data_IF_095748053994
#
_entry.id   IF_095748053994
#
_cell.length_a   1.000
_cell.length_b   1.000
_cell.length_c   1.000
_cell.angle_alpha   90.00
_cell.angle_beta   90.00
_cell.angle_gamma   90.00
#
_symmetry.space_group_name_H-M   'P 1'
#
loop_
_entity.id
_entity.type
_entity.pdbx_description
1 polymer ?
#
# COMPACT_ATOMS: atom_id res chain seq x y z
N UNK A 1 39.63 27.67 46.27
CA UNK A 1 38.77 27.26 46.54
C UNK A 1 37.76 27.33 44.83
N UNK A 2 38.07 26.48 43.97
CA UNK A 2 36.85 26.92 42.79
C UNK A 2 35.67 25.98 42.96
N UNK A 3 34.85 26.86 42.70
CA UNK A 3 33.54 26.16 42.83
C UNK A 3 33.02 26.35 41.36
N UNK A 4 33.06 24.48 40.97
CA UNK A 4 32.37 24.16 39.86
C UNK A 4 30.96 24.06 39.50
N UNK A 5 30.98 25.25 38.45
CA UNK A 5 29.02 25.65 38.53
C UNK A 5 29.10 24.26 37.25
N UNK A 6 27.99 23.49 37.48
CA UNK A 6 27.71 22.48 36.52
C UNK A 6 26.32 23.34 35.73
N UNK A 7 26.56 23.70 34.56
CA UNK A 7 25.30 24.05 33.60
C UNK A 7 24.39 23.63 33.27
N UNK A 8 23.34 22.47 33.68
CA UNK A 8 22.22 21.73 32.93
C UNK A 8 22.29 22.21 31.86
N UNK A 9 22.24 22.25 30.62
CA UNK A 9 21.93 22.13 29.49
C UNK A 9 20.45 21.51 29.39
N UNK A 10 19.51 21.94 29.55
CA UNK A 10 18.19 21.54 29.42
C UNK A 10 17.83 21.33 28.10
N UNK A 11 17.86 19.99 27.26
CA UNK A 11 17.95 19.94 25.64
C UNK A 11 16.28 19.36 25.55
N UNK A 12 15.51 20.90 25.68
CA UNK A 12 14.13 20.46 24.82
C UNK A 12 14.58 19.87 23.56
N UNK A 13 14.49 18.27 23.46
CA UNK A 13 14.20 17.62 22.54
C UNK A 13 12.43 17.69 22.17
N UNK A 14 11.89 19.10 21.51
CA UNK A 14 11.09 19.59 20.58
C UNK A 14 11.23 18.35 19.71
N UNK A 15 10.33 17.13 20.12
CA UNK A 15 9.80 16.28 19.36
C UNK A 15 8.76 17.01 18.23
N UNK A 16 8.97 17.74 16.76
CA UNK A 16 8.34 17.67 16.08
C UNK A 16 7.70 17.05 15.29
N UNK A 17 6.26 16.61 15.52
CA UNK A 17 5.58 15.78 14.52
C UNK A 17 5.74 16.28 13.18
N UNK A 18 6.66 15.82 12.61
CA UNK A 18 6.58 16.19 11.53
C UNK A 18 4.77 15.28 10.91
N UNK A 19 4.27 15.72 10.44
CA UNK A 19 3.04 15.48 10.23
C UNK A 19 3.96 14.72 8.77
N UNK A 20 3.62 13.55 8.99
CA UNK A 20 4.20 12.18 7.81
C UNK A 20 4.42 12.78 6.50
N UNK A 21 5.46 12.29 5.33
CA UNK A 21 4.50 12.72 4.10
C UNK A 21 3.21 12.06 3.76
N UNK A 22 2.49 12.32 3.21
CA UNK A 22 1.36 11.54 2.67
C UNK A 22 1.23 11.81 1.27
N UNK A 23 1.16 10.85 0.30
CA UNK A 23 0.88 10.53 -1.03
C UNK A 23 -0.22 9.72 -1.38
N UNK A 24 -1.27 10.43 -2.29
CA UNK A 24 -2.41 9.28 -3.06
C UNK A 24 -1.50 8.37 -3.87
N UNK A 25 -2.08 7.50 -3.53
CA UNK A 25 -1.43 6.50 -4.60
C UNK A 25 -2.41 6.22 -5.90
N UNK A 26 -3.68 6.41 -5.64
CA UNK A 26 -4.19 6.77 -7.05
C UNK A 26 -5.06 8.51 -7.08
N UNK A 27 -5.10 8.73 -8.31
CA UNK A 27 -5.41 10.06 -8.06
C UNK A 27 -7.23 10.02 -8.56
N UNK A 28 -8.23 8.94 -8.38
CA UNK A 28 -9.39 9.07 -8.60
C UNK A 28 -10.06 9.07 -10.12
N UNK A 29 -9.41 9.47 -10.91
CA UNK A 29 -9.70 9.41 -11.96
C UNK A 29 -8.77 8.66 -13.32
N UNK A 30 -7.88 8.09 -13.05
CA UNK A 30 -6.81 8.02 -14.11
C UNK A 30 -5.90 6.90 -13.34
N UNK A 31 -5.73 5.47 -14.11
CA UNK A 31 -4.03 4.77 -13.95
C UNK A 31 -2.92 5.05 -14.08
N UNK A 32 -3.03 6.47 -13.80
CA UNK A 32 -1.66 7.21 -13.93
C UNK A 32 -0.79 6.66 -12.56
N UNK A 33 0.50 6.32 -12.62
CA UNK A 33 1.24 6.03 -11.96
C UNK A 33 1.16 4.45 -11.89
N UNK A 34 0.18 3.43 -12.55
CA UNK A 34 -0.12 2.01 -12.51
C UNK A 34 0.42 1.48 -13.76
N UNK A 35 1.41 0.34 -13.99
CA UNK A 35 1.31 -0.24 -15.39
C UNK A 35 0.07 -1.70 -15.11
N UNK A 36 -0.18 -2.15 -15.86
CA UNK A 36 -0.96 -3.35 -16.43
C UNK A 36 0.19 -4.12 -16.48
N UNK A 37 -0.32 -5.67 -15.94
CA UNK A 37 0.90 -6.40 -15.47
C UNK A 37 0.12 -7.95 -16.17
N UNK A 38 0.65 -8.40 -17.18
CA UNK A 38 0.26 -9.65 -17.60
C UNK A 38 -1.19 -9.48 -18.14
N UNK A 39 -2.17 -10.34 -17.69
CA UNK A 39 -3.35 -10.42 -18.75
C UNK A 39 -4.56 -9.67 -17.93
N UNK A 40 -3.79 -8.99 -16.98
CA UNK A 40 -5.09 -7.80 -16.57
C UNK A 40 -5.98 -7.17 -17.19
N UNK A 41 -6.79 -6.95 -16.84
CA UNK A 41 -8.16 -5.63 -17.45
C UNK A 41 -8.18 -4.67 -16.44
N UNK A 42 -7.80 -3.91 -16.02
CA UNK A 42 -8.48 -2.79 -15.01
C UNK A 42 -9.06 -1.14 -15.49
N UNK A 43 -9.90 -0.78 -15.03
CA UNK A 43 -10.10 0.50 -15.65
C UNK A 43 -10.49 1.85 -14.12
N UNK A 44 -10.47 2.72 -14.75
CA UNK A 44 -11.13 3.49 -13.89
C UNK A 44 -12.70 3.73 -13.79
N UNK A 45 -13.40 3.17 -12.76
CA UNK A 45 -14.86 3.77 -12.66
C UNK A 45 -15.45 3.82 -11.29
N UNK A 46 -16.67 5.54 -11.19
CA UNK A 46 -17.23 6.03 -10.30
C UNK A 46 -15.78 6.31 -8.90
N UNK A 47 -14.24 6.72 -9.45
CA UNK A 47 -13.32 7.11 -9.06
C UNK A 47 -12.82 6.09 -7.68
N UNK A 48 -12.87 4.49 -8.78
CA UNK A 48 -12.44 3.25 -8.29
C UNK A 48 -11.48 3.08 -9.09
N UNK A 49 -10.59 2.20 -8.37
CA UNK A 49 -9.63 1.11 -9.48
C UNK A 49 -10.56 0.11 -9.36
N UNK A 50 -10.89 -0.22 -10.64
CA UNK A 50 -12.06 -1.61 -10.62
C UNK A 50 -11.23 -2.79 -12.09
N UNK A 51 -10.96 -3.97 -11.01
CA UNK A 51 -10.51 -5.02 -11.77
C UNK A 51 -11.62 -5.62 -12.19
N UNK A 52 -11.02 -5.51 -13.76
CA UNK A 52 -12.64 -6.05 -14.73
C UNK A 52 -12.26 -7.62 -14.83
N UNK A 53 -11.51 -8.20 -14.89
CA UNK A 53 -11.38 -9.64 -15.72
C UNK A 53 -10.06 -9.72 -15.67
N UNK A 54 -9.34 -11.12 -16.29
CA UNK A 54 -8.00 -11.57 -16.62
C UNK A 54 -7.06 -12.07 -15.49
N UNK A 55 -6.04 -12.86 -15.85
CA UNK A 55 -5.10 -13.23 -14.71
C UNK A 55 -3.82 -12.50 -14.99
N UNK A 56 -3.65 -11.46 -14.10
CA UNK A 56 -2.57 -10.66 -13.95
C UNK A 56 -3.14 -9.63 -12.79
N UNK A 57 -2.17 -8.66 -12.86
CA UNK A 57 -2.00 -7.58 -11.56
C UNK A 57 -1.90 -6.22 -12.08
N UNK A 58 -1.98 -5.36 -11.48
CA UNK A 58 -1.95 -4.10 -11.42
C UNK A 58 -0.88 -3.20 -10.42
N UNK A 59 0.04 -3.01 -10.98
CA UNK A 59 1.19 -2.62 -10.52
C UNK A 59 1.30 -1.11 -9.97
N UNK A 60 2.11 -0.59 -9.35
CA UNK A 60 2.79 0.73 -8.92
C UNK A 60 4.22 0.83 -9.74
N UNK A 61 3.84 1.99 -10.23
CA UNK A 61 5.21 2.63 -11.15
C UNK A 61 6.80 2.85 -10.34
N UNK A 62 6.54 3.21 -8.94
CA UNK A 62 7.37 3.41 -8.15
C UNK A 62 7.61 2.19 -7.26
N UNK A 63 8.34 2.17 -6.26
CA UNK A 63 9.21 1.14 -5.48
C UNK A 63 8.85 2.03 -4.25
N UNK A 64 8.24 1.50 -3.24
CA UNK A 64 8.26 1.92 -1.50
C UNK A 64 8.92 1.38 -1.03
N UNK A 65 9.35 1.56 0.10
CA UNK A 65 10.46 0.90 1.16
C UNK A 65 9.49 0.78 2.36
N UNK A 66 9.41 1.91 3.15
CA UNK A 66 9.07 1.62 4.55
C UNK A 66 7.42 2.81 4.46
N UNK A 67 6.61 2.42 4.40
CA UNK A 67 5.39 3.19 4.44
C UNK A 67 4.13 2.62 5.18
N UNK A 68 3.42 3.39 5.65
CA UNK A 68 1.89 3.51 5.98
C UNK A 68 0.94 3.37 5.15
N UNK A 69 -0.12 2.39 4.54
CA UNK A 69 -0.80 2.14 3.46
C UNK A 69 -2.14 2.22 4.16
N UNK A 70 -3.04 2.77 3.73
CA UNK A 70 -4.80 2.81 3.78
C UNK A 70 -5.00 2.36 2.40
N UNK A 71 -5.67 1.46 2.66
CA UNK A 71 -6.94 1.23 0.85
C UNK A 71 -7.86 0.46 1.51
N UNK A 72 -9.05 1.19 0.75
CA UNK A 72 -10.33 0.64 0.64
C UNK A 72 -10.24 -0.33 -0.31
N UNK A 73 -11.46 -1.48 -0.15
CA UNK A 73 -11.90 -2.37 -1.36
C UNK A 73 -13.01 -3.39 -0.99
N UNK A 74 -13.57 -3.39 -1.83
CA UNK A 74 -14.64 -4.07 -2.06
C UNK A 74 -14.66 -5.31 -3.03
N UNK A 75 -15.53 -6.58 -3.02
CA UNK A 75 -15.65 -7.70 -3.69
C UNK A 75 -16.36 -7.10 -4.70
N UNK A 76 -16.14 -7.22 -6.35
CA UNK A 76 -17.20 -6.89 -7.12
C UNK A 76 -18.20 -7.93 -7.43
N UNK A 77 -17.68 -9.71 -7.05
CA UNK A 77 -18.23 -10.47 -6.88
C UNK A 77 -18.91 -10.57 -5.74
N UNK A 78 -20.57 -11.44 -5.18
CA UNK A 78 -21.23 -11.67 -4.47
C UNK A 78 -20.76 -12.60 -3.67
N UNK A 79 -20.23 -13.73 -3.78
CA UNK A 79 -19.12 -14.84 -3.71
C UNK A 79 -18.17 -15.28 -4.22
N UNK A 80 -17.69 -16.25 -3.90
CA UNK A 80 -16.24 -16.81 -4.57
C UNK A 80 -15.71 -15.85 -5.77
N UNK A 81 -14.96 -14.55 -4.57
CA UNK A 81 -14.31 -13.66 -5.14
C UNK A 81 -12.93 -13.72 -4.63
N UNK A 82 -11.80 -14.04 -5.51
CA UNK A 82 -10.46 -14.55 -5.08
C UNK A 82 -9.31 -13.46 -5.75
N UNK A 83 -8.81 -12.66 -5.04
CA UNK A 83 -8.13 -10.88 -5.04
C UNK A 83 -6.73 -11.17 -4.03
N UNK A 84 -5.86 -10.27 -4.23
CA UNK A 84 -5.18 -10.04 -3.32
C UNK A 84 -4.21 -8.45 -3.66
N UNK A 85 -3.93 -7.84 -2.27
CA UNK A 85 -2.53 -6.74 -2.41
C UNK A 85 -1.61 -6.85 -1.99
N UNK A 86 -0.63 -7.17 -3.20
CA UNK A 86 0.98 -7.56 -3.04
C UNK A 86 1.60 -6.48 -2.71
N UNK A 87 2.51 -6.78 -1.52
CA UNK A 87 3.88 -5.71 -1.24
C UNK A 87 5.12 -6.26 -1.22
N UNK A 88 5.83 -5.21 -1.35
CA UNK A 88 7.37 -5.71 -1.47
C UNK A 88 7.34 -6.74 -2.51
N UNK A 89 7.04 -6.10 -3.57
CA UNK A 89 7.07 -6.59 -4.82
C UNK A 89 8.09 -6.37 -5.81
N UNK A 90 8.01 -6.99 -7.13
CA UNK A 90 9.41 -6.79 -8.28
C UNK A 90 8.49 -6.86 -9.20
N UNK A 91 8.84 -6.31 -10.37
CA UNK A 91 8.33 -6.11 -11.74
C UNK A 91 8.59 -7.78 -12.42
N UNK A 92 7.48 -8.27 -12.88
CA UNK A 92 7.15 -9.77 -13.26
C UNK A 92 6.30 -10.62 -12.66
N UNK A 93 6.47 -11.84 -13.06
CA UNK A 93 6.13 -12.95 -12.35
C UNK A 93 4.77 -13.53 -13.57
N UNK A 94 4.28 -14.51 -13.18
CA UNK A 94 3.05 -15.03 -14.27
C UNK A 94 2.43 -16.29 -13.58
N UNK A 95 1.25 -15.44 -13.23
CA UNK A 95 0.20 -14.69 -13.55
C UNK A 95 0.59 -13.17 -12.09
N UNK A 96 0.92 -14.11 -10.83
CA UNK A 96 1.29 -12.92 -9.80
C UNK A 96 2.60 -12.89 -9.76
N UNK A 97 2.89 -11.71 -9.15
CA UNK A 97 4.73 -11.64 -8.40
C UNK A 97 5.05 -12.72 -7.81
N UNK A 98 5.93 -13.08 -8.22
CA UNK A 98 7.12 -14.42 -7.37
C UNK A 98 7.67 -14.26 -5.71
N UNK A 99 7.68 -12.98 -5.48
CA UNK A 99 8.20 -12.41 -4.32
C UNK A 99 7.40 -11.46 -3.63
N UNK A 100 7.61 -10.67 -2.41
CA UNK A 100 6.84 -10.47 -1.65
C UNK A 100 5.43 -10.78 -0.54
N UNK A 101 4.68 -10.04 0.03
CA UNK A 101 3.82 -10.60 0.52
C UNK A 101 2.23 -10.18 -0.44
N UNK A 102 1.46 -11.13 0.10
CA UNK A 102 -0.01 -10.89 -0.15
C UNK A 102 -0.79 -10.55 0.92
N UNK A 103 -1.73 -9.82 0.97
CA UNK A 103 -3.01 -9.44 1.79
C UNK A 103 -4.20 -10.27 1.00
N UNK A 104 -4.34 -10.91 1.46
CA UNK A 104 -5.29 -12.09 0.77
C UNK A 104 -6.70 -11.68 0.77
N UNK A 105 -7.65 -11.12 -0.53
CA UNK A 105 -8.99 -10.76 -0.19
C UNK A 105 -9.98 -12.06 -0.68
N UNK A 106 -9.68 -13.45 -0.62
CA UNK A 106 -10.52 -13.89 -0.96
C UNK A 106 -11.85 -14.97 0.05
N UNK A 107 -12.64 -15.03 -0.81
CA UNK A 107 -13.90 -15.47 0.47
C UNK A 107 -13.23 -16.45 1.41
N UNK A 108 -13.86 -16.47 2.55
CA UNK A 108 -13.41 -17.74 4.06
C UNK A 108 -12.45 -17.54 3.76
N UNK A 109 -11.22 -16.36 3.75
CA UNK A 109 -10.23 -16.39 4.65
C UNK A 109 -10.69 -15.41 5.90
N UNK A 110 -11.10 -15.80 6.81
CA UNK A 110 -10.68 -15.59 8.21
C UNK A 110 -9.24 -14.37 8.36
N UNK A 111 -9.81 -12.94 8.31
CA UNK A 111 -8.88 -12.39 8.70
C UNK A 111 -8.60 -12.18 10.03
N UNK A 112 -7.35 -12.51 9.95
CA UNK A 112 -6.87 -12.04 11.78
C UNK A 112 -6.88 -10.14 12.05
N UNK A 113 -7.53 -9.61 12.41
CA UNK A 113 -8.06 -8.32 12.27
C UNK A 113 -6.86 -7.98 13.81
N UNK A 114 -5.97 -7.40 13.09
CA UNK A 114 -5.73 -6.82 14.52
C UNK A 114 -6.00 -6.17 15.27
N UNK A 115 -6.53 -5.82 16.31
CA UNK A 115 -6.95 -5.29 16.83
C UNK A 115 -6.91 -3.39 16.91
#
# INVERSE_FOLDING_TARGET
MLTRSCLAALLLVSSASAAGFSYPLFDGTTLSGWTIENNCKAEVDDDEIHLIDGNGWLRSDHQYGDFLMHVEWKAEKASKYDAGIYVRTQVGGSPFPRRGYQLNLAEGTKEHAVD
#
